data_IF_044166244474
#
_entry.id   IF_044166244474
#
_cell.length_a   1.000
_cell.length_b   1.000
_cell.length_c   1.000
_cell.angle_alpha   90.00
_cell.angle_beta   90.00
_cell.angle_gamma   90.00
#
_symmetry.space_group_name_H-M   'P 1'
#
loop_
_entity.id
_entity.type
_entity.pdbx_description
1 polymer ?
#
# COMPACT_ATOMS: atom_id res chain seq x y z
N UNK A 1 2.40 -19.88 14.98
CA UNK A 1 1.11 -19.19 15.21
C UNK A 1 1.21 -17.86 14.78
N UNK A 2 2.26 -17.10 14.82
CA UNK A 2 2.46 -15.68 14.15
C UNK A 2 2.71 -15.92 13.00
N UNK A 3 2.87 -16.90 11.85
CA UNK A 3 2.89 -16.88 10.76
C UNK A 3 1.19 -16.74 9.93
N UNK A 4 0.08 -17.85 10.83
CA UNK A 4 -1.05 -18.04 10.10
C UNK A 4 -1.70 -16.58 10.33
N UNK A 5 -1.51 -15.82 11.75
CA UNK A 5 -1.78 -14.39 11.69
C UNK A 5 -1.77 -13.45 11.05
N UNK A 6 -0.22 -13.73 10.52
CA UNK A 6 0.50 -12.90 9.70
C UNK A 6 -0.28 -12.84 8.05
N UNK A 7 -0.62 -14.65 8.13
CA UNK A 7 -1.16 -14.49 6.47
C UNK A 7 -2.75 -14.01 6.69
N UNK A 8 -3.54 -14.29 7.06
CA UNK A 8 -5.25 -13.91 7.79
C UNK A 8 -4.98 -12.29 7.72
N UNK A 9 -4.01 -11.88 8.54
CA UNK A 9 -4.43 -10.07 8.55
C UNK A 9 -3.66 -10.06 6.84
N UNK A 10 -2.91 -10.06 6.06
CA UNK A 10 -2.39 -9.96 4.92
C UNK A 10 -3.51 -9.70 3.78
N UNK A 11 -4.33 -11.08 3.99
CA UNK A 11 -5.49 -11.31 2.82
C UNK A 11 -6.97 -10.41 3.68
N UNK A 12 -6.98 -10.54 4.97
CA UNK A 12 -8.07 -9.72 5.12
C UNK A 12 -7.98 -7.90 5.10
N UNK A 13 -7.08 -7.55 5.70
CA UNK A 13 -6.41 -5.89 5.55
C UNK A 13 -6.18 -5.76 3.53
N UNK A 14 -5.91 -6.75 3.19
CA UNK A 14 -5.78 -5.98 1.49
C UNK A 14 -7.14 -6.17 0.90
N UNK A 15 -8.04 -7.13 1.53
CA UNK A 15 -9.68 -6.71 0.84
C UNK A 15 -10.02 -5.83 1.20
N UNK A 16 -10.07 -5.07 2.68
CA UNK A 16 -10.62 -4.08 2.88
C UNK A 16 -9.89 -2.61 2.93
N UNK A 17 -8.61 -2.65 2.50
CA UNK A 17 -7.49 -2.03 1.73
C UNK A 17 -8.14 -1.63 0.08
N UNK A 18 -8.35 -2.27 -0.66
CA UNK A 18 -9.13 -2.23 -1.73
C UNK A 18 -10.85 -1.62 -1.96
N UNK A 19 -11.47 -2.42 -0.81
CA UNK A 19 -12.59 -2.03 -0.78
C UNK A 19 -12.89 -0.57 -0.37
N UNK A 20 -11.96 -0.19 0.59
CA UNK A 20 -12.10 1.38 0.92
C UNK A 20 -11.64 2.24 -0.36
N UNK A 21 -10.57 2.09 -1.02
CA UNK A 21 -10.68 2.81 -2.03
C UNK A 21 -11.37 2.64 -3.06
N UNK A 22 -11.72 1.60 -3.40
CA UNK A 22 -13.24 1.59 -4.62
C UNK A 22 -14.17 3.03 -4.37
N UNK A 23 -13.79 2.73 -2.68
CA UNK A 23 -15.47 3.88 -1.37
C UNK A 23 -15.21 5.23 -1.97
N UNK A 24 -13.72 5.51 -2.05
CA UNK A 24 -12.89 7.08 -1.94
C UNK A 24 -13.02 7.02 -3.48
N UNK A 25 -13.16 6.54 -4.15
CA UNK A 25 -12.85 5.98 -5.58
C UNK A 25 -14.77 7.15 -6.32
N UNK A 26 -15.29 5.95 -5.46
CA UNK A 26 -17.04 5.81 -6.55
C UNK A 26 -17.72 7.63 -5.54
N UNK A 27 -17.29 7.70 -4.40
CA UNK A 27 -17.79 8.72 -3.74
C UNK A 27 -17.22 10.30 -4.30
N UNK A 28 -15.94 9.92 -4.40
CA UNK A 28 -14.98 11.52 -4.08
C UNK A 28 -14.83 11.74 -5.75
N UNK A 29 -14.60 10.71 -6.41
CA UNK A 29 -13.74 10.75 -7.97
C UNK A 29 -14.32 9.72 -9.06
N UNK A 30 -15.94 9.89 -8.81
CA UNK A 30 -16.95 9.31 -9.73
C UNK A 30 -16.49 9.36 -11.71
N UNK A 31 -15.91 10.24 -11.60
CA UNK A 31 -15.65 10.89 -13.19
C UNK A 31 -14.28 10.23 -13.39
N UNK A 32 -13.66 9.20 -12.76
CA UNK A 32 -12.58 9.00 -13.17
C UNK A 32 -12.66 7.16 -12.53
N UNK A 33 -13.77 6.41 -11.63
CA UNK A 33 -13.85 5.30 -11.27
C UNK A 33 -13.87 4.30 -12.69
N UNK A 34 -14.68 4.46 -13.82
CA UNK A 34 -14.27 3.35 -14.76
C UNK A 34 -12.88 3.90 -15.03
N UNK A 35 -11.70 4.34 -15.59
CA UNK A 35 -10.77 4.55 -15.74
C UNK A 35 -9.74 3.51 -14.45
N UNK A 36 -9.92 4.01 -13.27
CA UNK A 36 -9.63 3.48 -12.39
C UNK A 36 -9.92 2.00 -12.11
N UNK A 37 -11.20 1.21 -12.32
CA UNK A 37 -11.58 0.41 -12.16
C UNK A 37 -10.85 -0.67 -13.30
N UNK A 38 -10.81 -0.26 -14.43
CA UNK A 38 -9.67 -1.22 -15.82
C UNK A 38 -9.02 -1.48 -15.23
N UNK A 39 -7.98 -0.22 -14.59
CA UNK A 39 -6.73 -0.27 -14.21
C UNK A 39 -6.95 -1.89 -13.04
N UNK A 40 -7.54 -1.63 -12.17
CA UNK A 40 -7.37 -2.74 -11.06
C UNK A 40 -8.03 -4.11 -12.08
N UNK A 41 -9.13 -3.99 -12.65
CA UNK A 41 -9.04 -5.59 -13.52
C UNK A 41 -7.84 -6.23 -14.20
N UNK A 42 -7.36 -5.03 -14.49
CA UNK A 42 -5.81 -5.35 -15.78
C UNK A 42 -4.92 -6.03 -14.36
N UNK A 43 -4.80 -5.30 -13.34
CA UNK A 43 -3.81 -5.99 -12.42
C UNK A 43 -4.69 -7.43 -11.87
N UNK A 44 -6.11 -7.58 -11.65
CA UNK A 44 -6.74 -8.64 -11.43
C UNK A 44 -6.31 -9.34 -11.93
N UNK A 45 -6.39 -9.63 -13.72
CA UNK A 45 -6.36 -10.69 -14.81
C UNK A 45 -4.85 -10.67 -14.93
N UNK A 46 -4.08 -10.27 -14.86
CA UNK A 46 -2.72 -10.48 -14.77
C UNK A 46 -1.66 -11.48 -14.15
N UNK A 47 -2.40 -11.03 -12.84
CA UNK A 47 -1.63 -11.63 -11.43
C UNK A 47 -2.35 -13.16 -10.59
N UNK A 48 -1.80 -13.57 -11.04
CA UNK A 48 -1.92 -14.90 -9.80
C UNK A 48 -2.30 -14.65 -8.90
N UNK A 49 -0.91 -14.31 -7.80
CA UNK A 49 -0.97 -14.08 -6.46
C UNK A 49 -2.17 -13.09 -6.14
N UNK A 50 -2.75 -11.76 -6.96
CA UNK A 50 -3.93 -11.22 -6.20
C UNK A 50 -5.16 -11.91 -6.77
N UNK A 51 -5.00 -13.15 -7.79
CA UNK A 51 -6.50 -13.80 -7.48
C UNK A 51 -6.46 -14.80 -6.31
N UNK A 52 -5.10 -15.28 -6.13
CA UNK A 52 -5.20 -16.40 -5.04
C UNK A 52 -4.93 -15.75 -3.67
N UNK A 53 -5.00 -15.13 -3.51
CA UNK A 53 -5.27 -14.33 -2.06
C UNK A 53 -6.34 -14.26 -2.04
N UNK A 54 -7.80 -13.87 -2.89
CA UNK A 54 -8.67 -13.60 -2.87
C UNK A 54 -9.48 -14.22 -2.27
N UNK A 55 -8.93 -15.80 -2.53
CA UNK A 55 -9.74 -17.19 -2.31
C UNK A 55 -9.57 -17.67 -1.19
N UNK A 56 -7.76 -17.43 -0.97
CA UNK A 56 -7.04 -18.01 0.12
C UNK A 56 -7.17 -17.50 1.37
N UNK A 57 -8.17 -16.65 1.54
CA UNK A 57 -8.64 -16.43 2.95
C UNK A 57 -9.61 -17.15 3.33
N UNK A 58 -10.15 -17.71 2.37
CA UNK A 58 -11.70 -18.76 2.80
C UNK A 58 -11.05 -20.12 2.94
N UNK A 59 -10.10 -20.49 2.41
CA UNK A 59 -9.20 -21.65 2.37
C UNK A 59 -8.71 -21.56 4.00
N UNK A 60 -8.15 -20.52 4.58
CA UNK A 60 -7.65 -20.32 5.72
C UNK A 60 -8.51 -20.98 7.04
N UNK A 61 -9.93 -19.74 6.50
CA UNK A 61 -10.55 -19.69 7.40
C UNK A 61 -11.27 -21.31 8.04
N UNK A 62 -11.53 -21.94 6.77
CA UNK A 62 -12.59 -23.07 6.48
C UNK A 62 -11.40 -24.24 6.70
N UNK A 63 -10.24 -24.32 6.40
CA UNK A 63 -9.86 -25.57 6.36
C UNK A 63 -8.01 -25.31 7.27
N UNK A 64 -7.54 -24.32 7.77
CA UNK A 64 -6.79 -24.03 8.05
C UNK A 64 -5.39 -23.78 7.26
N UNK A 65 -4.18 -23.10 7.85
CA UNK A 65 -2.86 -22.89 7.21
C UNK A 65 -2.19 -24.28 6.17
N UNK A 66 -1.74 -24.09 5.07
CA UNK A 66 -1.72 -25.48 4.51
C UNK A 66 -0.31 -25.50 4.13
N UNK A 67 0.37 -25.57 4.97
CA UNK A 67 2.10 -25.83 5.11
C UNK A 67 1.94 -27.69 4.76
N UNK A 68 2.73 -27.46 3.45
CA UNK A 68 3.45 -29.04 2.94
C UNK A 68 4.83 -29.22 2.90
N UNK A 69 5.53 -28.27 3.20
CA UNK A 69 6.91 -28.24 3.02
C UNK A 69 7.47 -27.22 4.28
N UNK A 70 8.37 -27.09 4.40
CA UNK A 70 9.68 -25.69 5.17
C UNK A 70 11.14 -26.36 4.89
N UNK A 71 11.49 -25.12 4.03
CA UNK A 71 13.03 -25.41 3.94
C UNK A 71 13.74 -24.07 4.83
N UNK A 72 14.43 -24.03 5.90
CA UNK A 72 15.82 -23.58 6.12
C UNK A 72 16.92 -23.63 5.86
N UNK A 73 17.06 -22.29 5.47
CA UNK A 73 18.27 -22.24 5.27
C UNK A 73 19.21 -21.28 6.21
N UNK A 74 20.44 -21.39 6.61
CA UNK A 74 20.87 -20.86 7.47
C UNK A 74 22.33 -20.11 6.87
N UNK A 75 21.84 -18.58 7.12
CA UNK A 75 23.10 -17.61 6.28
C UNK A 75 23.74 -17.41 7.07
N UNK A 76 25.28 -16.81 6.72
CA UNK A 76 26.25 -15.94 7.87
C UNK A 76 26.50 -14.97 6.57
N UNK A 77 26.03 -13.70 7.11
CA UNK A 77 25.78 -12.30 6.43
C UNK A 77 26.40 -11.50 7.11
N UNK A 78 27.68 -10.85 6.50
CA UNK A 78 28.10 -9.42 7.75
C UNK A 78 28.28 -10.02 9.25
N UNK A 79 28.29 -11.08 9.55
CA UNK A 79 28.73 -11.75 10.94
C UNK A 79 27.61 -11.61 11.42
N UNK A 80 26.52 -11.60 10.98
CA UNK A 80 25.54 -11.83 11.56
C UNK A 80 24.37 -13.16 11.04
N UNK A 81 23.97 -14.29 12.50
CA UNK A 81 23.51 -15.52 11.71
C UNK A 81 22.03 -15.13 11.34
N UNK A 82 21.65 -15.24 10.06
CA UNK A 82 20.42 -15.45 9.58
C UNK A 82 19.86 -16.80 9.08
N UNK A 83 18.50 -16.89 9.64
CA UNK A 83 17.67 -18.38 9.40
C UNK A 83 16.60 -17.64 8.52
N UNK A 84 16.81 -18.21 6.92
CA UNK A 84 15.83 -18.02 6.06
C UNK A 84 14.47 -19.34 6.17
N UNK A 85 13.59 -19.28 6.26
CA UNK A 85 12.32 -19.99 6.71
C UNK A 85 11.55 -19.80 5.10
N UNK A 86 11.22 -20.63 4.78
CA UNK A 86 10.62 -20.98 2.86
C UNK A 86 9.18 -21.74 3.24
N UNK A 87 8.27 -21.08 3.48
CA UNK A 87 7.07 -22.22 3.63
C UNK A 87 6.21 -22.12 2.40
N UNK A 88 6.04 -23.63 2.29
CA UNK A 88 5.65 -24.12 0.80
C UNK A 88 4.22 -24.86 1.23
N UNK A 89 3.52 -24.46 0.21
CA UNK A 89 2.46 -25.31 -0.30
C UNK A 89 2.48 -26.28 -1.82
N UNK A 90 1.49 -27.30 -1.74
CA UNK A 90 1.70 -28.03 -2.99
C UNK A 90 0.09 -27.29 -3.33
N UNK A 91 -0.16 -27.38 -4.88
CA UNK A 91 -1.36 -26.81 -5.62
C UNK A 91 -2.26 -28.18 -5.55
N UNK A 92 -1.74 -29.67 -5.49
CA UNK A 92 -2.56 -30.51 -5.10
C UNK A 92 -3.37 -30.69 -4.19
N UNK A 93 -2.69 -30.43 -3.17
CA UNK A 93 -2.79 -30.41 -1.38
C UNK A 93 -4.00 -29.55 -1.28
N UNK A 94 -3.81 -28.34 -1.96
CA UNK A 94 -4.64 -27.06 -1.95
C UNK A 94 -6.40 -27.44 -2.34
N UNK A 95 -5.75 -28.18 -4.00
CA UNK A 95 -7.49 -28.61 -4.81
C UNK A 95 -7.99 -29.56 -4.14
N UNK A 96 -7.21 -30.78 -2.93
CA UNK A 96 -8.00 -31.96 -2.72
C UNK A 96 -8.61 -31.29 -1.14
N UNK A 97 -8.41 -30.43 -0.61
CA UNK A 97 -8.80 -30.16 0.61
C UNK A 97 -10.10 -28.85 0.13
N UNK A 98 -9.78 -28.08 -0.94
CA UNK A 98 -10.66 -27.29 -0.84
C UNK A 98 -11.74 -27.46 -2.08
N UNK A 99 -12.53 -27.02 -2.32
CA UNK A 99 -13.54 -27.38 -3.69
C UNK A 99 -14.13 -26.01 -3.96
N UNK A 100 -14.13 -24.91 -3.71
CA UNK A 100 -14.73 -24.06 -4.01
C UNK A 100 -14.17 -22.92 -4.02
N UNK A 101 -12.41 -23.44 -5.08
CA UNK A 101 -11.73 -22.80 -5.59
C UNK A 101 -12.29 -21.86 -7.08
N UNK A 102 -12.19 -20.53 -7.39
CA UNK A 102 -13.17 -19.74 -8.16
C UNK A 102 -12.35 -20.67 -9.27
N UNK A 103 -13.30 -19.41 -10.45
CA UNK A 103 -12.53 -20.18 -11.99
C UNK A 103 -11.58 -19.68 -12.56
N UNK A 104 -10.90 -18.67 -11.61
CA UNK A 104 -10.52 -17.72 -12.56
C UNK A 104 -8.61 -18.08 -11.41
N UNK A 105 -8.81 -18.51 -10.57
CA UNK A 105 -7.41 -19.54 -9.92
C UNK A 105 -7.46 -21.30 -9.58
N UNK A 106 -8.54 -21.77 -10.16
CA UNK A 106 -8.44 -22.90 -9.79
C UNK A 106 -7.91 -23.94 -10.99
N UNK A 107 -7.72 -23.37 -12.21
CA UNK A 107 -7.18 -23.94 -13.96
C UNK A 107 -4.88 -23.89 -12.95
N UNK A 108 -5.35 -22.55 -13.09
CA UNK A 108 -3.61 -22.69 -12.53
C UNK A 108 -3.30 -23.33 -11.60
N UNK A 109 -3.24 -23.78 -10.56
CA UNK A 109 -3.48 -25.04 -9.52
C UNK A 109 -3.55 -26.41 -10.20
N UNK A 110 -4.32 -26.30 -11.33
CA UNK A 110 -4.20 -27.67 -11.60
C UNK A 110 -3.34 -27.69 -12.62
N UNK A 111 -2.23 -26.90 -13.19
CA UNK A 111 -1.34 -26.49 -13.85
C UNK A 111 0.08 -26.86 -13.08
N UNK A 112 -0.20 -26.52 -12.22
CA UNK A 112 1.19 -26.49 -11.03
C UNK A 112 1.13 -28.04 -10.49
N UNK A 113 0.34 -28.91 -10.64
CA UNK A 113 -0.01 -30.10 -9.91
C UNK A 113 0.93 -30.39 -8.89
N UNK A 114 1.74 -31.01 -8.25
CA UNK A 114 3.07 -30.81 -7.32
C UNK A 114 3.72 -30.69 -7.01
N UNK A 115 3.78 -29.47 -7.74
CA UNK A 115 4.82 -28.40 -7.69
C UNK A 115 4.50 -27.49 -6.47
N UNK A 116 5.72 -27.09 -5.88
CA UNK A 116 5.21 -26.21 -4.86
C UNK A 116 5.34 -24.44 -4.82
N UNK A 117 4.27 -24.32 -4.48
CA UNK A 117 3.95 -22.54 -4.19
C UNK A 117 5.05 -21.92 -2.96
N UNK A 118 5.97 -21.09 -3.38
CA UNK A 118 6.43 -20.83 -2.14
C UNK A 118 5.60 -19.44 -1.61
N UNK A 119 5.39 -19.32 -0.34
CA UNK A 119 4.28 -18.70 0.34
C UNK A 119 5.02 -17.28 0.34
N UNK A 120 6.14 -16.81 0.86
CA UNK A 120 6.47 -15.40 0.43
C UNK A 120 6.86 -15.09 -0.66
N UNK A 121 7.31 -15.87 -1.63
CA UNK A 121 6.70 -15.17 -3.03
C UNK A 121 5.78 -14.76 -3.42
N UNK A 122 4.65 -15.82 -3.12
CA UNK A 122 3.06 -15.27 -3.95
C UNK A 122 2.71 -14.17 -2.73
N UNK A 123 2.93 -13.76 -2.00
CA UNK A 123 2.78 -13.05 -0.70
C UNK A 123 3.45 -11.72 -1.22
N UNK A 124 4.79 -11.08 -1.78
CA UNK A 124 5.68 -10.10 -2.31
C UNK A 124 4.94 -9.69 -3.19
N UNK A 125 4.45 -10.30 -4.41
CA UNK A 125 3.50 -10.31 -5.14
C UNK A 125 2.49 -9.64 -4.90
N UNK A 126 1.68 -10.27 -4.50
CA UNK A 126 0.59 -9.50 -3.65
C UNK A 126 0.61 -7.93 -3.14
N UNK A 127 1.69 -8.19 -2.43
CA UNK A 127 1.59 -6.93 -1.66
C UNK A 127 2.44 -5.55 -2.72
N UNK A 128 2.76 -6.27 -4.12
CA UNK A 128 2.83 -5.46 -5.12
C UNK A 128 1.92 -5.19 -5.74
N UNK A 129 1.06 -6.01 -6.09
CA UNK A 129 -0.06 -5.56 -6.99
C UNK A 129 -1.11 -4.50 -5.85
N UNK A 130 -1.02 -4.70 -4.42
CA UNK A 130 -2.03 -3.99 -3.84
C UNK A 130 -1.10 -2.25 -3.74
N UNK A 131 0.35 -2.08 -3.67
CA UNK A 131 0.76 -1.07 -3.88
C UNK A 131 0.48 -0.39 -5.51
N UNK A 132 0.28 -0.87 -6.31
CA UNK A 132 -0.16 -0.68 -8.01
C UNK A 132 -1.60 -0.11 -7.85
N UNK A 133 -2.69 -0.98 -7.06
CA UNK A 133 -3.85 -0.13 -6.86
C UNK A 133 -3.52 0.89 -5.97
N UNK A 134 -2.78 0.69 -4.84
CA UNK A 134 -2.77 2.08 -4.32
C UNK A 134 -2.07 3.51 -5.08
N UNK A 135 -1.01 3.60 -5.96
CA UNK A 135 -1.04 4.36 -7.04
C UNK A 135 -1.32 5.05 -7.70
N UNK A 136 -2.39 3.74 -8.39
CA UNK A 136 -3.39 3.85 -9.58
C UNK A 136 -4.65 4.97 -9.06
N UNK A 137 -4.75 4.80 -7.35
CA UNK A 137 -5.57 5.58 -6.27
C UNK A 137 -5.05 7.57 -6.40
N UNK A 138 -3.83 7.24 -6.05
CA UNK A 138 -3.02 8.50 -5.87
C UNK A 138 -2.90 9.28 -7.23
N UNK A 139 -2.76 8.76 -8.51
CA UNK A 139 -2.87 9.34 -9.96
C UNK A 139 -4.22 10.19 -9.94
N UNK A 140 -5.47 9.13 -9.69
CA UNK A 140 -6.27 9.48 -10.23
C UNK A 140 -6.77 11.08 -8.71
N UNK A 141 -6.62 11.10 -7.66
CA UNK A 141 -5.90 12.36 -6.36
C UNK A 141 -5.22 13.12 -7.14
N UNK A 142 -4.08 12.43 -7.27
CA UNK A 142 -3.05 14.11 -8.05
C UNK A 142 -3.55 14.74 -9.25
N UNK A 143 -4.16 14.22 -10.22
CA UNK A 143 -5.01 14.31 -11.60
C UNK A 143 -5.92 15.06 -11.04
N UNK A 144 -6.98 14.99 -10.25
CA UNK A 144 -7.96 16.10 -9.59
C UNK A 144 -7.40 17.16 -9.03
N UNK A 145 -6.62 17.31 -7.91
CA UNK A 145 -6.32 18.36 -6.98
C UNK A 145 -4.89 18.96 -7.81
N UNK A 146 -4.47 18.46 -8.63
CA UNK A 146 -3.24 18.95 -9.35
C UNK A 146 -2.73 20.29 -9.15
N UNK A 147 -3.74 21.29 -9.75
CA UNK A 147 -3.60 22.94 -9.89
C UNK A 147 -3.74 23.61 -8.40
N UNK A 148 -4.84 22.89 -6.84
CA UNK A 148 -4.84 22.98 -5.54
C UNK A 148 -3.23 22.72 -5.35
N UNK A 149 -2.66 21.33 -5.18
CA UNK A 149 -1.21 21.35 -4.79
C UNK A 149 -1.12 22.27 -4.93
N UNK A 150 -0.30 22.44 -6.62
CA UNK A 150 0.85 23.07 -7.38
C UNK A 150 0.80 24.44 -6.79
N UNK A 151 -0.47 24.72 -6.63
CA UNK A 151 -0.57 26.25 -6.35
C UNK A 151 -0.17 26.72 -4.51
N UNK A 152 -0.38 25.44 -3.72
CA UNK A 152 -0.64 25.49 -2.54
C UNK A 152 1.25 25.53 -2.47
N UNK A 153 2.33 24.17 -2.90
CA UNK A 153 3.42 23.88 -2.85
C UNK A 153 4.08 25.48 -3.26
N UNK A 154 3.62 26.15 -4.57
CA UNK A 154 4.36 27.72 -4.91
C UNK A 154 4.11 28.32 -3.79
N UNK A 155 3.03 28.34 -3.05
CA UNK A 155 2.19 29.27 -1.80
C UNK A 155 3.94 29.17 -0.60
N UNK A 156 3.86 28.02 -0.17
CA UNK A 156 4.41 27.13 0.64
C UNK A 156 5.85 27.66 0.39
N UNK A 157 6.64 27.06 -0.86
CA UNK A 157 8.14 27.58 -1.55
C UNK A 157 8.10 29.13 -0.64
N UNK A 158 7.30 30.01 -1.44
CA UNK A 158 7.35 31.59 -1.45
C UNK A 158 7.58 31.73 0.01
N UNK A 159 6.61 30.95 0.74
CA UNK A 159 6.72 31.63 2.34
C UNK A 159 7.52 31.55 3.21
N UNK A 160 8.52 30.14 2.36
CA UNK A 160 9.91 29.71 2.87
C UNK A 160 11.10 30.37 2.23
N UNK A 161 11.18 30.76 1.19
CA UNK A 161 12.20 31.76 0.52
C UNK A 161 13.25 33.14 1.25
N UNK A 162 12.36 33.31 2.58
CA UNK A 162 12.99 34.12 3.59
C UNK A 162 13.03 33.28 4.60
N UNK A 163 14.66 33.17 5.08
CA UNK A 163 15.32 32.69 6.02
C UNK A 163 14.43 32.22 7.01
N UNK A 164 14.36 30.56 6.72
CA UNK A 164 13.50 29.13 7.08
C UNK A 164 13.52 29.24 8.46
N UNK A 165 12.47 29.86 9.19
CA UNK A 165 11.59 29.34 10.64
C UNK A 165 11.15 28.63 10.04
N UNK A 166 11.02 27.27 11.01
CA UNK A 166 10.09 26.07 11.19
C UNK A 166 8.69 27.02 11.16
N UNK A 167 8.04 26.23 10.18
CA UNK A 167 6.57 26.38 10.18
C UNK A 167 5.62 25.32 10.71
N UNK A 168 4.73 26.62 11.40
CA UNK A 168 3.71 25.92 12.50
C UNK A 168 2.14 25.48 11.74
N UNK A 169 1.62 24.93 11.64
CA UNK A 169 0.12 24.77 12.21
C UNK A 169 -0.72 25.13 13.53
N UNK A 170 -1.10 25.95 13.47
CA UNK A 170 -2.39 26.50 14.60
C UNK A 170 -3.54 26.08 14.71
N UNK A 171 -4.44 25.45 15.45
CA UNK A 171 -5.23 25.23 15.37
C UNK A 171 -6.35 26.24 15.83
N UNK A 172 -6.14 27.69 16.18
CA UNK A 172 -6.97 28.88 16.03
C UNK A 172 -7.08 29.50 15.24
N UNK A 173 -8.34 30.53 14.95
CA UNK A 173 -9.04 31.58 14.61
C UNK A 173 -8.06 32.33 14.11
N UNK A 174 -7.48 32.66 12.70
CA UNK A 174 -6.98 33.55 12.01
C UNK A 174 -6.32 34.83 13.17
N UNK A 175 -7.34 35.75 13.59
CA UNK A 175 -7.44 37.16 14.32
C UNK A 175 -6.67 36.68 15.53
N UNK A 176 -6.95 35.20 16.14
CA UNK A 176 -6.11 35.45 17.61
C UNK A 176 -4.42 34.92 16.76
N UNK A 177 -3.83 34.31 15.73
CA UNK A 177 -2.50 33.94 15.02
C UNK A 177 -1.77 35.63 14.74
N UNK A 178 -3.19 36.35 14.66
CA UNK A 178 -2.80 38.08 14.29
C UNK A 178 -2.07 38.70 14.66
N UNK A 179 -2.92 38.37 16.32
CA UNK A 179 -2.19 39.22 17.80
C UNK A 179 -1.40 37.88 18.33
N UNK A 180 -0.44 37.13 17.94
CA UNK A 180 0.45 36.57 18.48
C UNK A 180 1.55 37.32 18.40
N UNK A 181 2.57 37.38 19.17
CA UNK A 181 3.99 38.05 19.00
C UNK A 181 4.76 36.41 19.08
N UNK A 182 6.11 36.60 18.30
CA UNK A 182 6.88 35.85 18.17
C UNK A 182 7.23 34.87 18.96
N UNK A 183 7.48 35.39 20.57
CA UNK A 183 7.50 34.67 21.35
C UNK A 183 6.56 33.76 22.20
N UNK A 184 5.40 33.62 21.68
CA UNK A 184 4.53 32.99 22.03
C UNK A 184 3.82 31.63 21.53
N UNK A 185 4.75 31.30 20.55
CA UNK A 185 4.52 29.89 19.90
C UNK A 185 4.62 28.97 20.97
N UNK A 186 5.78 29.43 21.68
CA UNK A 186 5.40 27.38 23.26
C UNK A 186 4.85 27.76 23.44
N UNK A 187 3.29 28.58 23.51
CA UNK A 187 2.13 29.12 24.63
C UNK A 187 0.90 27.99 23.85
N UNK A 188 1.20 28.02 22.55
CA UNK A 188 0.17 27.34 21.74
C UNK A 188 0.65 26.02 21.63
N UNK A 189 -0.02 24.84 21.69
CA UNK A 189 0.49 23.54 21.31
C UNK A 189 0.41 23.30 19.35
N UNK A 190 1.40 24.16 18.99
CA UNK A 190 1.69 24.22 17.29
C UNK A 190 2.22 22.83 17.16
N UNK A 191 1.64 22.65 16.51
CA UNK A 191 2.51 21.16 15.53
C UNK A 191 3.50 21.88 14.71
N UNK A 192 4.83 21.37 15.07
CA UNK A 192 5.43 21.96 13.73
C UNK A 192 4.68 21.00 12.53
N UNK A 193 4.85 21.82 11.05
CA UNK A 193 4.73 21.53 9.93
C UNK A 193 6.09 21.01 9.91
N UNK A 194 6.19 20.13 9.47
CA UNK A 194 7.44 19.48 8.69
C UNK A 194 8.44 20.56 8.17
N UNK A 195 9.29 20.38 8.53
CA UNK A 195 10.87 21.19 7.56
C UNK A 195 10.70 21.58 5.93
N UNK A 196 10.63 22.46 5.51
CA UNK A 196 10.69 22.17 4.09
C UNK A 196 11.84 21.22 3.02
N UNK A 197 12.44 20.85 4.21
CA UNK A 197 13.15 19.48 3.59
C UNK A 197 12.42 18.21 3.74
N UNK A 198 12.04 18.11 4.47
CA UNK A 198 10.52 17.58 4.28
C UNK A 198 9.77 17.15 3.29
N UNK A 199 8.72 18.52 3.53
CA UNK A 199 8.48 19.04 2.11
C UNK A 199 9.11 18.33 0.89
N UNK A 200 9.63 18.95 0.39
CA UNK A 200 11.26 18.82 -0.39
C UNK A 200 11.19 17.15 -0.95
N UNK A 201 11.72 16.39 0.35
CA UNK A 201 11.19 14.93 0.05
C UNK A 201 10.08 14.25 -0.28
N UNK A 202 8.94 14.43 0.22
CA UNK A 202 8.11 14.03 0.08
C UNK A 202 7.83 14.34 -1.47
N UNK A 203 7.81 15.56 -2.19
CA UNK A 203 7.61 15.89 -3.31
C UNK A 203 8.56 15.59 -4.44
N UNK A 204 9.96 15.00 -3.94
CA UNK A 204 10.79 14.68 -4.50
C UNK A 204 10.62 13.06 -4.74
N UNK A 205 10.39 12.49 -3.30
CA UNK A 205 9.70 10.79 -3.83
C UNK A 205 8.16 10.50 -4.66
N UNK A 206 7.52 12.47 -5.14
CA UNK A 206 6.28 11.95 -5.44
C UNK A 206 6.55 11.87 -7.16
N UNK A 207 8.03 12.97 -7.04
CA UNK A 207 8.45 13.19 -8.77
C UNK A 207 9.54 11.60 -9.46
N UNK A 208 9.95 11.36 -8.65
CA UNK A 208 10.71 9.97 -8.49
C UNK A 208 9.42 8.60 -8.81
N UNK A 209 8.38 8.60 -8.63
CA UNK A 209 7.99 7.21 -8.48
C UNK A 209 6.64 7.78 -9.80
N UNK A 210 7.15 9.36 -10.43
CA UNK A 210 5.79 9.60 -11.83
C UNK A 210 4.56 10.21 -11.49
N UNK A 211 4.62 10.67 -9.99
CA UNK A 211 3.51 10.91 -9.50
C UNK A 211 3.23 12.39 -9.92
N UNK A 212 4.24 13.06 -9.98
CA UNK A 212 4.61 14.38 -10.50
C UNK A 212 4.86 14.38 -11.55
N UNK A 213 5.09 15.08 -12.52
CA UNK A 213 6.09 15.35 -13.53
C UNK A 213 7.17 16.38 -13.14
N UNK A 214 8.34 15.84 -13.61
CA UNK A 214 9.43 16.31 -13.78
C UNK A 214 9.38 17.64 -14.63
N UNK A 215 8.98 18.91 -14.00
CA UNK A 215 9.31 20.37 -14.59
C UNK A 215 10.50 20.33 -15.36
#
# INVERSE_FOLDING_TARGET
>A
MVVIRGALNITSNGRLFYEHLSLIIEKQYADFEEEWEKKVSEIFDNNFSYRFFNVFRNYIQHIGFPITGLNMKYEIENSEEKLNVEIQFKASVLLKKFKKWKKHVKPYLIELGDEDIIFSVIMWEYYGNLNQIFFNTLEVFMGKNHSFITKNYIRLVELCSGELGEIYIFDIPEIELLKMKHNDYDKFNGRPITSLGDVNRVVNTLKEVGIIRKS
#
